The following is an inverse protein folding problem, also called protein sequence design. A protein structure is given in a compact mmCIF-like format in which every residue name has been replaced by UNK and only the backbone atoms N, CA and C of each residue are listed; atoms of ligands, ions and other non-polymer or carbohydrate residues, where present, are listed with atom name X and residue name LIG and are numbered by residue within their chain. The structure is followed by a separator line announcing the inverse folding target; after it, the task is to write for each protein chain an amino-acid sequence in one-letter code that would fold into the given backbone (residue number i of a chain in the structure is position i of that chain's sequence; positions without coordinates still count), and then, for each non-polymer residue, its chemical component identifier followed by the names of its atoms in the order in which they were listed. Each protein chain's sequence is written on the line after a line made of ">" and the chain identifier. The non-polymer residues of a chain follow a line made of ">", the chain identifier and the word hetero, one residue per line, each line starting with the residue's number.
data_IF_521647953839
#
_entry.id   IF_521647953839
#
_cell.length_a   1.000
_cell.length_b   1.000
_cell.length_c   1.000
_cell.angle_alpha   90.00
_cell.angle_beta   90.00
_cell.angle_gamma   90.00
#
_symmetry.space_group_name_H-M   'P 1'
#
loop_
_entity.id
_entity.type
_entity.pdbx_description
1 polymer ?
#
# COMPACT_ATOMS: atom_id res chain seq x y z
N UNK A 1 -2.67 24.09 15.09
CA UNK A 1 -2.01 22.67 14.98
C UNK A 1 -2.50 22.95 13.42
N UNK A 2 -1.31 22.25 12.29
CA UNK A 2 -1.81 22.57 10.83
C UNK A 2 -2.17 20.92 10.48
N UNK A 3 -3.72 20.43 10.38
CA UNK A 3 -4.06 19.10 9.90
C UNK A 3 -3.64 18.88 8.62
N UNK A 4 -3.16 17.72 7.64
CA UNK A 4 -3.19 18.14 5.91
C UNK A 4 -3.72 16.64 6.01
N UNK A 5 -4.64 16.81 4.81
CA UNK A 5 -5.67 15.60 4.69
C UNK A 5 -5.75 15.07 3.21
N UNK A 6 -5.89 13.62 3.05
CA UNK A 6 -5.06 13.38 1.61
C UNK A 6 -6.21 12.37 1.46
N UNK A 7 -6.95 12.03 0.20
CA UNK A 7 -7.52 11.10 0.07
C UNK A 7 -7.15 11.01 -1.52
N UNK A 8 -7.37 9.41 -1.36
CA UNK A 8 -6.38 8.93 -2.89
C UNK A 8 -6.98 7.72 -3.31
N UNK A 9 -8.25 8.18 -4.16
CA UNK A 9 -9.20 7.39 -4.99
C UNK A 9 -8.44 5.92 -5.59
N UNK A 10 -9.25 5.11 -5.97
CA UNK A 10 -8.76 4.05 -6.09
C UNK A 10 -8.09 3.75 -7.52
N UNK A 11 -8.71 4.50 -8.82
CA UNK A 11 -8.22 4.92 -10.16
C UNK A 11 -7.17 5.55 -10.02
N UNK A 12 -6.65 6.49 -9.17
CA UNK A 12 -5.60 7.34 -8.93
C UNK A 12 -4.17 6.52 -8.29
N UNK A 13 -4.61 5.33 -7.79
CA UNK A 13 -4.24 4.01 -7.13
C UNK A 13 -3.38 3.55 -8.09
N UNK A 14 -4.54 2.49 -8.96
CA UNK A 14 -4.30 1.89 -9.83
C UNK A 14 -3.34 2.35 -11.08
N UNK A 15 -3.55 3.68 -11.20
CA UNK A 15 -2.43 4.48 -12.00
C UNK A 15 -0.76 4.62 -11.63
N UNK A 16 -0.63 5.34 -10.48
CA UNK A 16 0.33 5.02 -9.33
C UNK A 16 1.22 3.78 -9.67
N UNK A 17 0.28 2.88 -9.23
CA UNK A 17 0.60 1.69 -9.16
C UNK A 17 0.86 0.64 -10.71
N UNK A 18 0.84 0.87 -11.44
CA UNK A 18 0.72 0.85 -13.05
C UNK A 18 1.67 1.39 -13.34
N UNK A 19 2.27 2.41 -13.17
CA UNK A 19 3.89 3.17 -13.31
C UNK A 19 4.49 3.00 -12.91
N UNK A 20 5.01 2.66 -11.22
CA UNK A 20 5.38 2.13 -10.28
C UNK A 20 6.07 0.77 -10.96
N UNK A 21 4.63 0.11 -11.58
CA UNK A 21 5.01 -1.49 -11.79
C UNK A 21 5.81 -1.64 -13.01
N UNK A 22 5.91 -0.62 -13.87
CA UNK A 22 6.30 -0.92 -15.65
C UNK A 22 7.29 -1.58 -16.06
N UNK A 23 7.99 -1.73 -14.57
CA UNK A 23 9.61 -2.79 -15.14
C UNK A 23 9.65 -3.26 -14.17
N UNK A 24 8.90 -3.69 -13.03
CA UNK A 24 9.51 -4.28 -11.78
C UNK A 24 9.22 -6.07 -11.26
N UNK A 25 8.03 -5.76 -11.91
CA UNK A 25 7.66 -7.15 -11.70
C UNK A 25 6.09 -7.77 -12.63
N UNK A 26 6.26 -8.64 -13.72
CA UNK A 26 5.51 -9.05 -14.04
C UNK A 26 4.24 -9.62 -13.81
N UNK A 27 4.41 -10.50 -12.69
CA UNK A 27 2.84 -10.93 -12.25
C UNK A 27 2.27 -9.76 -11.57
N UNK A 28 2.67 -8.49 -10.69
CA UNK A 28 2.22 -7.67 -10.10
C UNK A 28 1.83 -6.84 -11.03
N UNK A 29 2.50 -6.55 -12.28
CA UNK A 29 1.41 -5.84 -13.96
C UNK A 29 0.62 -6.43 -14.50
N UNK A 30 0.33 -7.98 -14.27
CA UNK A 30 -0.64 -8.60 -14.56
C UNK A 30 -2.14 -8.98 -13.46
N UNK A 31 -1.28 -8.86 -12.58
CA UNK A 31 -2.61 -8.51 -11.26
C UNK A 31 -3.30 -7.57 -11.05
N UNK A 32 -2.93 -6.38 -11.16
CA UNK A 32 -3.09 -4.48 -11.15
C UNK A 32 -4.09 -4.92 -12.48
N UNK A 33 -3.46 -5.08 -13.91
CA UNK A 33 -3.65 -4.61 -15.51
C UNK A 33 -5.45 -5.61 -15.26
N UNK A 34 -4.89 -7.23 -14.80
CA UNK A 34 -6.27 -7.57 -14.61
C UNK A 34 -7.56 -7.65 -13.44
N UNK A 35 -7.05 -6.70 -12.65
CA UNK A 35 -7.55 -6.12 -11.61
C UNK A 35 -8.97 -5.04 -11.95
N UNK A 36 -9.87 -6.57 -11.61
CA UNK A 36 -11.79 -6.30 -12.08
C UNK A 36 -12.28 -5.03 -11.37
N UNK A 37 -11.79 -5.07 -9.91
CA UNK A 37 -12.15 -4.21 -8.60
C UNK A 37 -11.01 -4.23 -7.44
N UNK A 38 -11.03 -3.11 -7.35
CA UNK A 38 -10.23 -2.85 -5.77
C UNK A 38 -11.25 -2.27 -5.18
N UNK A 39 -11.22 -3.38 -4.03
CA UNK A 39 -12.11 -2.58 -2.51
C UNK A 39 -11.64 -2.39 -1.30
N UNK A 40 -11.67 -0.93 -0.96
CA UNK A 40 -11.04 -0.39 0.17
C UNK A 40 -12.78 -0.04 1.25
N UNK A 41 -11.89 -1.16 2.02
CA UNK A 41 -12.70 -1.20 3.48
C UNK A 41 -11.95 -1.59 4.40
N UNK A 42 -11.91 -0.68 5.39
CA UNK A 42 -11.65 -0.21 7.23
C UNK A 42 -10.08 -0.27 6.72
N UNK A 43 -9.43 -1.38 7.36
CA UNK A 43 -8.33 -1.95 7.16
C UNK A 43 -7.78 -2.49 5.97
N UNK A 44 -8.62 -2.65 5.35
CA UNK A 44 -7.85 -3.85 4.49
C UNK A 44 -8.41 -3.15 2.27
N UNK A 45 -7.25 -3.57 1.78
CA UNK A 45 -7.71 -3.50 0.20
C UNK A 45 -7.82 -4.74 -0.23
N UNK A 46 -8.63 -5.14 -0.91
CA UNK A 46 -9.50 -6.40 -1.60
C UNK A 46 -8.70 -6.55 -2.92
N UNK A 47 -8.32 -7.11 -3.57
CA UNK A 47 -8.01 -6.87 -5.12
C UNK A 47 -8.69 -8.52 -5.67
N UNK A 48 -9.66 -7.77 -6.24
CA UNK A 48 -10.32 -9.18 -7.39
C UNK A 48 -9.80 -9.27 -8.85
N UNK A 49 -8.94 -9.79 -9.35
CA UNK A 49 -8.37 -10.33 -10.40
C UNK A 49 -8.44 -11.85 -10.89
N UNK A 50 -9.41 -11.78 -12.52
CA UNK A 50 -9.89 -12.63 -12.81
C UNK A 50 -10.80 -13.75 -11.71
N UNK A 51 -10.55 -15.22 -11.46
CA UNK A 51 -11.23 -15.69 -10.16
C UNK A 51 -10.33 -15.51 -9.25
N UNK A 52 -9.32 -14.91 -8.69
CA UNK A 52 -8.72 -14.67 -7.57
C UNK A 52 -8.92 -13.80 -6.91
N UNK A 53 -9.05 -13.88 -5.34
CA UNK A 53 -9.17 -12.65 -4.43
C UNK A 53 -7.96 -12.64 -3.93
N UNK A 54 -7.42 -11.56 -3.63
CA UNK A 54 -6.49 -10.97 -2.51
C UNK A 54 -6.64 -10.25 -1.88
N UNK A 55 -5.70 -10.02 -1.05
CA UNK A 55 -6.09 -8.83 0.48
C UNK A 55 -4.39 -8.27 0.53
N UNK A 56 -4.69 -6.86 1.10
CA UNK A 56 -3.47 -6.75 1.81
C UNK A 56 -4.53 -6.12 3.37
N UNK A 57 -4.13 -6.19 4.39
CA UNK A 57 -4.58 -5.60 5.30
C UNK A 57 -3.32 -4.53 6.13
N UNK A 58 -3.88 -3.26 6.74
CA UNK A 58 -2.75 -2.90 7.57
C UNK A 58 -2.79 -3.86 9.00
N UNK A 59 -1.59 -3.93 9.53
CA UNK A 59 -1.48 -4.60 10.88
C UNK A 59 -1.07 -3.57 11.52
N UNK A 60 0.33 -2.77 11.47
CA UNK A 60 0.70 -1.61 12.40
C UNK A 60 1.38 -0.64 11.13
N UNK A 61 0.97 0.81 11.88
CA UNK A 61 0.93 1.85 11.37
C UNK A 61 2.22 2.74 12.45
N UNK A 62 3.13 3.35 11.96
CA UNK A 62 4.13 4.59 12.87
C UNK A 62 3.06 5.35 13.36
N UNK A 63 3.56 6.11 14.52
CA UNK A 63 3.31 7.18 15.05
C UNK A 63 3.33 8.11 14.07
N UNK A 64 4.67 8.12 13.77
CA UNK A 64 5.04 9.35 12.96
C UNK A 64 5.15 8.68 11.46
N UNK A 65 5.36 9.92 10.29
CA UNK A 65 5.21 9.57 8.85
C UNK A 65 6.20 8.57 8.40
N UNK A 66 7.39 8.92 9.36
CA UNK A 66 8.55 7.51 8.87
C UNK A 66 8.33 6.59 9.68
N UNK A 67 9.29 5.00 9.22
CA UNK A 67 8.94 4.42 10.35
C UNK A 67 8.71 2.76 9.28
N UNK A 68 8.33 1.87 10.18
CA UNK A 68 7.64 0.49 9.24
C UNK A 68 6.22 0.25 9.08
N UNK A 69 5.52 0.64 8.23
CA UNK A 69 4.23 -0.03 7.78
C UNK A 69 4.05 -1.86 7.45
N UNK A 70 3.45 -2.21 8.64
CA UNK A 70 2.99 -3.42 8.23
C UNK A 70 1.88 -3.83 7.98
N UNK A 71 1.87 -4.99 6.46
CA UNK A 71 1.18 -5.48 5.79
C UNK A 71 0.55 -6.51 6.08
N UNK A 72 -0.50 -7.19 6.54
CA UNK A 72 -0.79 -8.78 6.32
C UNK A 72 -1.47 -8.98 5.09
N UNK A 73 -0.83 -9.96 4.43
CA UNK A 73 -1.40 -10.47 3.34
C UNK A 73 -1.22 -12.05 2.74
N UNK A 74 -2.15 -11.98 1.48
CA UNK A 74 -1.91 -13.62 0.56
C UNK A 74 -1.72 -13.34 -0.40
N UNK A 75 -0.85 -12.47 -0.93
CA UNK A 75 -0.48 -12.22 -2.22
C UNK A 75 0.27 -13.63 -2.52
N UNK A 76 0.18 -14.68 -3.51
CA UNK A 76 1.30 -15.31 -4.01
C UNK A 76 2.69 -14.97 -4.04
N UNK A 77 3.55 -15.61 -3.04
CA UNK A 77 4.87 -15.23 -3.09
C UNK A 77 5.76 -15.75 -3.89
N UNK A 78 5.79 -17.10 -4.26
CA UNK A 78 6.02 -17.48 -6.00
C UNK A 78 6.34 -16.74 -6.83
N UNK A 79 5.28 -16.21 -7.07
CA UNK A 79 4.76 -14.99 -8.48
C UNK A 79 5.43 -13.87 -7.91
N UNK A 80 5.97 -13.42 -7.15
CA UNK A 80 6.61 -11.88 -7.18
C UNK A 80 8.14 -12.40 -7.11
N UNK A 81 8.37 -11.24 -8.08
CA UNK A 81 9.85 -11.00 -7.66
C UNK A 81 9.99 -10.48 -6.90
N UNK A 82 11.01 -11.45 -5.76
CA UNK A 82 11.22 -10.19 -4.18
C UNK A 82 12.41 -9.57 -4.61
N UNK A 83 13.28 -9.87 -5.85
CA UNK A 83 14.74 -8.81 -5.91
C UNK A 83 14.16 -7.55 -6.71
N UNK A 84 12.93 -7.26 -7.54
CA UNK A 84 12.91 -6.36 -8.13
C UNK A 84 12.32 -5.68 -7.50
N UNK A 85 11.78 -5.74 -6.30
CA UNK A 85 11.03 -4.57 -5.03
C UNK A 85 11.62 -3.52 -4.40
N UNK A 86 11.19 -2.38 -4.37
CA UNK A 86 12.04 -1.30 -4.10
C UNK A 86 12.84 -2.03 -2.63
N UNK A 87 14.03 -1.36 -2.24
CA UNK A 87 14.92 -1.36 -1.11
C UNK A 87 13.93 -1.23 0.25
N UNK A 88 13.36 -0.25 -0.06
CA UNK A 88 12.24 -0.06 1.68
C UNK A 88 10.58 -0.81 1.28
N UNK A 89 10.75 -2.24 0.31
CA UNK A 89 9.76 -3.00 0.87
C UNK A 89 10.08 -4.24 1.20
N UNK A 90 9.75 -4.95 2.08
CA UNK A 90 10.47 -6.06 2.63
C UNK A 90 9.05 -6.82 2.25
N UNK A 91 8.66 -8.23 1.92
CA UNK A 91 7.47 -9.21 1.81
C UNK A 91 8.08 -11.09 1.81
N UNK A 92 6.78 -11.16 2.72
CA UNK A 92 7.08 -12.36 3.51
C UNK A 92 5.92 -13.04 2.76
N UNK A 93 5.46 -14.46 3.35
CA UNK A 93 4.23 -15.27 2.85
C UNK A 93 2.74 -14.73 3.28
N UNK A 94 3.20 -14.10 4.44
CA UNK A 94 1.98 -13.37 4.95
C UNK A 94 2.06 -11.93 5.36
N UNK A 95 3.23 -11.73 5.36
CA UNK A 95 3.38 -9.63 5.77
C UNK A 95 3.91 -9.15 4.51
N UNK A 96 4.07 -8.34 4.62
CA UNK A 96 4.39 -7.00 3.96
C UNK A 96 5.07 -5.79 4.58
N UNK A 97 6.29 -5.72 4.77
CA UNK A 97 6.98 -4.63 5.48
C UNK A 97 7.04 -3.39 4.18
N UNK A 98 6.70 -1.79 4.66
CA UNK A 98 7.07 -1.02 3.84
C UNK A 98 7.65 -0.08 4.55
N UNK A 99 8.96 0.80 4.78
CA UNK A 99 9.73 1.51 5.40
C UNK A 99 10.02 2.73 4.59
N UNK A 100 9.12 3.86 5.07
CA UNK A 100 9.66 5.03 4.73
C UNK A 100 10.73 5.87 5.88
N UNK A 101 11.52 6.15 4.72
CA UNK A 101 12.96 6.76 5.68
C UNK A 101 12.38 7.81 6.46
N UNK A 102 13.10 8.35 7.68
CA UNK A 102 13.39 9.73 8.12
C UNK A 102 14.09 10.77 7.42
N UNK A 103 13.39 11.84 7.49
CA UNK A 103 14.04 12.71 6.81
C UNK A 103 13.47 14.22 7.75
N UNK A 104 13.75 14.96 7.03
CA UNK A 104 13.32 16.60 7.94
C UNK A 104 12.12 17.17 7.74
N UNK A 105 11.39 16.44 6.95
CA UNK A 105 9.68 16.08 7.01
C UNK A 105 8.87 15.50 7.47
N UNK A 106 9.62 14.14 7.31
CA UNK A 106 8.99 12.84 7.67
C UNK A 106 9.17 12.68 9.26
N UNK A 107 10.32 12.77 10.25
CA UNK A 107 9.98 12.75 11.22
C UNK A 107 9.56 13.60 12.95
N UNK A 108 9.12 14.85 11.57
CA UNK A 108 7.75 15.96 12.00
C UNK A 108 6.66 16.03 12.03
N UNK A 109 5.94 15.25 11.31
CA UNK A 109 4.69 14.35 10.93
C UNK A 109 3.94 13.45 11.38
N UNK A 110 3.26 13.77 12.09
CA UNK A 110 2.58 12.67 13.24
C UNK A 110 1.38 12.03 12.32
N UNK A 111 1.51 11.00 12.00
CA UNK A 111 0.52 9.68 11.22
C UNK A 111 -0.95 10.08 12.38
N UNK A 112 -1.79 10.83 12.10
CA UNK A 112 -3.02 10.63 12.74
C UNK A 112 -3.68 9.29 12.53
N UNK A 113 -4.26 9.35 11.16
CA UNK A 113 -5.17 8.49 10.97
C UNK A 113 -4.46 7.84 9.33
N UNK A 114 -4.56 6.35 8.93
CA UNK A 114 -4.17 6.09 7.81
C UNK A 114 -5.74 4.77 7.76
N UNK A 115 -6.29 4.81 6.81
CA UNK A 115 -7.58 4.29 6.50
C UNK A 115 -7.95 4.07 5.18
N UNK A 116 -8.78 3.48 4.49
CA UNK A 116 -9.18 2.67 3.25
C UNK A 116 -11.01 3.04 3.73
N UNK A 117 -11.62 3.57 2.99
CA UNK A 117 -13.08 3.80 3.00
C UNK A 117 -13.94 4.53 1.37
N UNK A 118 -14.58 3.56 1.34
CA UNK A 118 -15.73 4.48 0.07
C UNK A 118 -15.02 4.53 -1.28
N UNK A 119 -14.09 3.64 -1.31
CA UNK A 119 -13.26 3.38 -2.61
C UNK A 119 -11.83 4.58 -2.88
N UNK A 120 -11.57 4.88 -1.44
CA UNK A 120 -10.32 6.06 -1.29
C UNK A 120 -9.08 5.59 -0.22
N UNK A 121 -8.29 5.36 -0.43
CA UNK A 121 -7.39 5.93 0.86
C UNK A 121 -6.70 6.98 1.75
N UNK A 122 -7.43 7.05 3.01
CA UNK A 122 -7.37 8.48 3.98
C UNK A 122 -6.57 8.53 4.68
N UNK A 123 -5.22 9.87 4.30
CA UNK A 123 -4.48 9.70 5.50
C UNK A 123 -4.10 11.19 6.28
N UNK A 124 -4.40 10.77 7.49
CA UNK A 124 -4.13 12.44 7.87
C UNK A 124 -3.13 12.43 8.61
N UNK A 125 -2.80 13.74 8.87
CA UNK A 125 -1.58 14.03 8.94
C UNK A 125 -1.48 15.59 10.08
N UNK A 126 -0.35 15.33 11.32
CA UNK A 126 -0.83 16.47 11.67
C UNK A 126 0.86 17.12 11.94
N UNK A 127 1.40 18.32 12.41
CA UNK A 127 2.53 19.13 12.38
C UNK A 127 2.45 19.92 13.58
#
# INVERSE_FOLDING_TARGET
>A
MKDAYFKIDSKTLKKIISETLKNKSPFLKLLFNSTTKLIFENDTIKINALMFKYYIKIKEKPYYLNGTYMFEHNLPLDKINTKSLPQNIKITSSMMAVYVPENLITKNIVLKNLTFDDDKIIVELTT
#
